data_IF_886167487167
#
_entry.id   IF_886167487167
#
_cell.length_a   1.000
_cell.length_b   1.000
_cell.length_c   1.000
_cell.angle_alpha   90.00
_cell.angle_beta   90.00
_cell.angle_gamma   90.00
#
_symmetry.space_group_name_H-M   'P 1'
#
loop_
_entity.id
_entity.type
_entity.pdbx_description
1 polymer ?
#
# COMPACT_ATOMS: atom_id res chain seq x y z
N UNK A 1 5.52 15.37 11.27
CA UNK A 1 4.61 14.89 11.29
C UNK A 1 4.38 14.14 10.12
N UNK A 2 3.42 12.54 10.02
CA UNK A 2 3.39 11.97 9.08
C UNK A 2 2.59 12.38 8.02
N UNK A 3 1.96 13.23 8.14
CA UNK A 3 1.10 13.61 7.06
C UNK A 3 2.03 15.00 6.32
N UNK A 4 2.34 15.54 6.76
CA UNK A 4 3.76 16.79 6.12
C UNK A 4 5.12 15.60 4.87
N UNK A 5 5.19 14.28 5.85
CA UNK A 5 5.79 13.76 5.05
C UNK A 5 5.23 13.01 4.07
N UNK A 6 4.10 12.93 4.04
CA UNK A 6 3.12 11.33 3.28
C UNK A 6 3.09 12.93 1.70
N UNK A 7 3.03 13.89 1.84
CA UNK A 7 2.77 15.13 0.92
C UNK A 7 3.95 15.24 -0.08
N UNK A 8 4.88 15.23 0.96
CA UNK A 8 6.50 15.58 0.44
C UNK A 8 6.75 14.17 -0.94
N UNK A 9 6.30 13.43 -0.17
CA UNK A 9 6.52 12.07 -1.06
C UNK A 9 6.00 11.81 -2.23
N UNK A 10 4.52 12.64 -2.23
CA UNK A 10 3.45 12.74 -3.13
C UNK A 10 4.26 13.83 -4.42
N UNK A 11 4.49 14.34 -3.45
CA UNK A 11 5.28 15.76 -4.79
C UNK A 11 6.24 15.72 -5.39
N UNK A 12 7.26 14.46 -4.58
CA UNK A 12 8.10 14.05 -5.04
C UNK A 12 7.93 12.96 -6.43
N UNK A 13 7.02 12.00 -6.01
CA UNK A 13 6.46 11.13 -7.33
C UNK A 13 5.99 11.88 -8.41
N UNK A 14 5.19 13.01 -8.05
CA UNK A 14 4.46 14.10 -9.31
C UNK A 14 5.77 14.58 -9.92
N UNK A 15 6.43 14.91 -9.40
CA UNK A 15 7.40 15.84 -10.06
C UNK A 15 8.38 14.96 -11.55
N UNK A 16 8.46 13.55 -10.99
CA UNK A 16 8.92 12.76 -12.36
C UNK A 16 7.68 12.81 -13.80
N UNK A 17 7.34 13.57 -14.40
CA UNK A 17 7.08 14.12 -15.64
C UNK A 17 7.66 13.15 -17.09
N UNK A 18 6.72 11.95 -16.57
CA UNK A 18 7.28 10.99 -17.89
C UNK A 18 6.40 10.75 -18.91
N UNK A 19 6.63 10.53 -19.95
CA UNK A 19 5.57 10.60 -21.34
C UNK A 19 4.47 9.02 -20.62
N UNK A 20 2.92 9.08 -20.86
CA UNK A 20 1.93 7.93 -20.64
C UNK A 20 2.96 7.33 -20.90
N UNK A 21 3.51 6.90 -22.55
CA UNK A 21 4.52 5.67 -22.84
C UNK A 21 5.48 5.60 -22.23
N UNK A 22 5.69 6.13 -21.54
CA UNK A 22 7.39 5.79 -21.15
C UNK A 22 7.13 5.85 -19.67
N UNK A 23 5.84 5.78 -18.45
CA UNK A 23 5.75 5.36 -17.11
C UNK A 23 7.05 4.80 -16.89
N UNK A 24 8.13 5.60 -16.65
CA UNK A 24 8.85 4.43 -15.63
C UNK A 24 8.53 3.67 -14.06
N UNK A 25 7.87 2.74 -14.24
CA UNK A 25 7.75 1.89 -12.92
C UNK A 25 8.43 1.56 -12.26
N UNK A 26 9.65 1.49 -12.50
CA UNK A 26 10.34 1.72 -11.52
C UNK A 26 10.72 2.59 -10.51
N UNK A 27 10.43 4.21 -10.87
CA UNK A 27 10.58 4.69 -10.17
C UNK A 27 9.02 4.94 -9.46
N UNK A 28 8.11 4.57 -10.33
CA UNK A 28 6.74 4.40 -9.01
C UNK A 28 7.11 3.47 -8.54
N UNK A 29 7.74 2.71 -8.14
CA UNK A 29 7.97 1.29 -7.78
C UNK A 29 8.97 1.57 -6.88
N UNK A 30 9.59 2.42 -6.59
CA UNK A 30 10.61 3.31 -5.95
C UNK A 30 9.82 3.57 -4.77
N UNK A 31 8.99 4.91 -5.31
CA UNK A 31 8.29 5.53 -4.60
C UNK A 31 7.46 5.17 -3.66
N UNK A 32 6.55 3.68 -4.05
CA UNK A 32 5.95 2.94 -3.34
C UNK A 32 6.38 2.28 -2.39
N UNK A 33 7.74 1.52 -2.61
CA UNK A 33 8.31 1.09 -1.61
C UNK A 33 8.49 1.90 -0.33
N UNK A 34 9.13 2.97 -0.56
CA UNK A 34 9.56 4.25 0.61
C UNK A 34 8.07 4.14 1.52
N UNK A 35 7.51 4.62 0.66
CA UNK A 35 5.89 4.53 1.10
C UNK A 35 5.42 3.94 2.17
N UNK A 36 5.49 2.46 1.80
CA UNK A 36 5.39 1.27 2.14
C UNK A 36 5.78 1.12 3.59
N UNK A 37 7.20 1.50 3.46
CA UNK A 37 8.19 0.84 4.70
C UNK A 37 8.14 2.02 5.86
N UNK A 38 7.67 3.39 5.05
CA UNK A 38 7.06 4.44 6.29
C UNK A 38 6.03 4.32 7.04
N UNK A 39 4.79 3.96 6.22
CA UNK A 39 3.26 3.81 6.80
C UNK A 39 2.91 2.40 7.04
N UNK A 40 3.55 1.65 6.34
CA UNK A 40 2.77 -0.13 5.94
C UNK A 40 3.67 -0.71 7.23
N UNK A 41 5.17 -0.82 6.76
CA UNK A 41 5.48 -1.64 7.57
C UNK A 41 5.50 -2.02 8.68
N UNK A 42 5.28 -1.19 9.78
CA UNK A 42 5.15 -1.07 11.21
C UNK A 42 4.24 -2.51 11.43
N UNK A 43 3.51 -2.55 10.51
CA UNK A 43 2.38 -3.80 10.97
C UNK A 43 2.44 -4.84 9.68
N UNK A 44 2.73 -4.26 8.47
CA UNK A 44 2.74 -5.76 7.31
C UNK A 44 4.30 -6.37 7.55
N UNK A 45 5.14 -5.21 7.94
CA UNK A 45 6.44 -6.30 8.13
C UNK A 45 7.25 -5.34 6.62
N UNK A 46 8.98 -5.38 6.77
CA UNK A 46 9.56 -4.62 5.46
C UNK A 46 8.94 -5.34 4.33
N UNK A 47 8.58 -7.16 4.50
CA UNK A 47 8.93 -7.25 2.98
C UNK A 47 7.37 -7.64 2.94
N UNK A 48 6.70 -7.27 3.51
CA UNK A 48 5.14 -7.45 3.50
C UNK A 48 4.32 -8.58 4.11
N UNK A 49 5.14 -9.60 4.90
CA UNK A 49 4.60 -11.06 5.24
C UNK A 49 3.64 -10.60 6.29
N UNK A 50 3.20 -9.52 6.88
CA UNK A 50 2.29 -9.67 8.05
C UNK A 50 3.13 -9.53 9.54
N UNK A 51 4.63 -9.48 9.42
CA UNK A 51 5.33 -9.44 10.71
C UNK A 51 6.01 -8.51 11.21
N UNK A 52 5.20 -7.18 10.69
CA UNK A 52 5.67 -5.92 11.04
C UNK A 52 5.95 -5.85 12.78
N UNK A 53 6.64 -4.97 13.36
CA UNK A 53 7.01 -4.72 14.62
C UNK A 53 5.80 -4.31 15.97
N UNK A 54 4.74 -3.64 14.65
CA UNK A 54 3.26 -4.00 15.74
C UNK A 54 2.58 -4.91 15.41
N UNK A 55 2.59 -6.13 14.49
CA UNK A 55 1.76 -6.89 14.30
C UNK A 55 1.16 -7.87 15.87
N UNK A 56 2.13 -8.09 16.96
CA UNK A 56 2.04 -9.25 17.47
C UNK A 56 0.72 -8.22 18.38
N UNK A 57 1.14 -7.07 18.79
CA UNK A 57 -0.11 -6.05 19.21
C UNK A 57 -1.63 -5.81 18.52
N UNK A 58 -2.07 -5.72 17.30
CA UNK A 58 -2.97 -5.97 17.12
C UNK A 58 -4.18 -7.35 16.74
N UNK A 59 -5.33 -7.09 17.53
CA UNK A 59 -6.34 -8.12 17.64
C UNK A 59 -6.41 -9.04 16.38
N UNK A 60 -6.19 -8.58 15.56
CA UNK A 60 -6.29 -9.21 14.15
C UNK A 60 -5.05 -9.26 13.13
N UNK A 61 -4.51 -9.91 13.05
CA UNK A 61 -3.19 -9.71 12.46
C UNK A 61 -2.95 -9.03 10.99
N UNK A 62 -2.13 -8.60 11.15
CA UNK A 62 -2.39 -8.09 9.46
C UNK A 62 -2.09 -8.61 8.38
N UNK A 63 -2.45 -8.56 6.96
CA UNK A 63 -2.77 -9.30 5.83
C UNK A 63 -1.21 -9.66 5.10
N UNK A 64 -0.94 -11.26 4.97
CA UNK A 64 0.20 -11.04 4.47
C UNK A 64 0.38 -11.11 2.79
N UNK A 65 1.29 -9.78 2.64
CA UNK A 65 1.18 -9.07 0.95
C UNK A 65 1.53 -10.05 0.15
N UNK A 66 2.52 -11.24 1.03
CA UNK A 66 2.84 -11.75 -0.48
C UNK A 66 2.15 -13.03 -0.18
N UNK A 67 1.55 -13.32 -0.07
CA UNK A 67 -0.07 -15.00 -0.46
C UNK A 67 -0.67 -14.33 -0.98
N UNK A 68 -0.22 -14.97 -2.32
CA UNK A 68 -0.57 -14.88 -3.74
C UNK A 68 -2.00 -15.35 -3.95
N UNK A 69 -2.22 -16.31 -2.90
CA UNK A 69 -3.74 -17.51 -3.27
C UNK A 69 -4.65 -16.00 -2.87
N UNK A 70 -4.08 -15.43 -1.60
CA UNK A 70 -5.32 -14.05 -1.14
C UNK A 70 -4.96 -13.20 -1.75
N UNK A 71 -4.00 -12.77 -2.10
CA UNK A 71 -4.15 -10.92 -3.02
C UNK A 71 -4.73 -11.04 -4.39
N UNK A 72 -4.37 -12.43 -5.36
CA UNK A 72 -5.12 -12.31 -6.39
C UNK A 72 -6.47 -12.20 -6.57
N UNK A 73 -7.00 -13.06 -5.74
CA UNK A 73 -8.88 -12.46 -5.38
C UNK A 73 -9.12 -11.63 -5.14
N UNK A 74 -8.64 -10.75 -5.03
CA UNK A 74 -9.19 -9.05 -4.66
C UNK A 74 -8.60 -8.59 -5.73
N UNK A 75 -9.06 -7.49 -6.21
CA UNK A 75 -9.64 -6.82 -7.69
C UNK A 75 -8.61 -5.79 -7.02
N UNK A 76 -8.22 -4.75 -7.84
CA UNK A 76 -6.99 -3.71 -7.92
C UNK A 76 -7.96 -2.51 -7.01
N UNK A 77 -9.57 -2.16 -7.29
CA UNK A 77 -9.81 -1.80 -6.88
C UNK A 77 -10.65 -1.86 -5.24
N UNK A 78 -10.32 -3.34 -4.63
CA UNK A 78 -10.64 -3.70 -3.60
C UNK A 78 -9.81 -3.43 -2.54
N UNK A 79 -8.20 -3.42 -2.88
CA UNK A 79 -7.30 -2.94 -2.42
C UNK A 79 -6.96 -1.78 -2.42
N UNK A 80 -7.32 -1.14 -3.16
CA UNK A 80 -7.82 0.50 -3.05
C UNK A 80 -8.61 1.07 -2.30
N UNK A 81 -9.55 0.16 -2.13
CA UNK A 81 -10.61 0.52 -0.54
C UNK A 81 -10.06 0.47 0.30
N UNK A 82 -9.77 -1.16 0.72
CA UNK A 82 -8.91 -1.55 1.59
C UNK A 82 -7.80 -0.32 1.85
N UNK A 83 -7.05 0.30 1.23
CA UNK A 83 -5.90 1.36 1.91
C UNK A 83 -6.51 2.47 2.41
N UNK A 84 -7.34 2.99 1.37
CA UNK A 84 -8.38 4.13 1.24
C UNK A 84 -8.97 4.62 2.60
N UNK A 85 -9.72 3.56 2.66
CA UNK A 85 -11.02 3.37 3.64
C UNK A 85 -10.69 2.44 4.87
N UNK A 86 -9.68 2.06 5.23
CA UNK A 86 -9.55 0.97 6.14
C UNK A 86 -9.78 -0.57 6.14
N UNK A 87 -9.65 -1.06 6.75
CA UNK A 87 -9.99 -2.33 6.88
C UNK A 87 -11.35 -2.73 7.53
N UNK A 88 -12.13 -1.56 7.88
CA UNK A 88 -13.66 -1.99 8.39
C UNK A 88 -14.55 -1.66 7.46
N UNK A 89 -14.31 -0.59 6.55
CA UNK A 89 -15.16 -0.68 5.46
C UNK A 89 -15.30 -1.87 4.12
N UNK A 90 -14.16 -2.16 4.34
CA UNK A 90 -13.74 -3.83 3.30
C UNK A 90 -14.67 -4.60 4.54
N UNK A 91 -15.05 -4.77 5.45
CA UNK A 91 -15.42 -5.78 6.71
C UNK A 91 -14.44 -6.73 7.07
N UNK A 92 -13.14 -6.20 7.43
CA UNK A 92 -12.84 -6.56 7.86
C UNK A 92 -12.34 -5.52 9.53
N UNK A 93 -11.80 -5.94 10.05
CA UNK A 93 -11.59 -5.89 11.68
C UNK A 93 -10.84 -3.88 11.42
N UNK A 94 -11.35 -3.37 12.45
CA UNK A 94 -10.95 -1.85 12.26
C UNK A 94 -8.98 -1.64 12.53
N UNK A 95 -8.26 -2.54 12.33
CA UNK A 95 -6.92 -2.63 12.63
C UNK A 95 -5.97 -1.87 11.75
N UNK A 96 -6.80 -1.52 10.28
CA UNK A 96 -5.61 -0.95 9.60
C UNK A 96 -6.72 0.27 9.34
N UNK A 97 -5.61 0.73 9.28
CA UNK A 97 -5.91 2.87 9.45
C UNK A 97 -6.64 2.85 7.74
N UNK A 98 -7.63 4.04 7.83
CA UNK A 98 -7.77 4.50 6.64
C UNK A 98 -7.16 5.99 6.37
N UNK A 99 -6.38 5.54 5.37
CA UNK A 99 -4.84 6.23 4.50
C UNK A 99 -5.45 7.73 3.69
N UNK A 100 -6.90 7.56 3.42
CA UNK A 100 -7.20 8.26 2.24
C UNK A 100 -7.41 9.99 2.82
N UNK A 101 -6.90 10.26 3.74
CA UNK A 101 -7.11 11.55 4.39
C UNK A 101 -5.19 11.80 4.56
N UNK A 102 -4.36 11.28 4.18
CA UNK A 102 -3.44 11.15 4.60
C UNK A 102 -2.26 11.33 2.53
N UNK A 103 -3.04 10.15 2.41
CA UNK A 103 -2.51 9.98 0.63
C UNK A 103 -3.23 10.57 0.04
N UNK A 104 -3.06 10.77 -1.64
CA UNK A 104 -3.59 11.18 -2.43
C UNK A 104 -4.03 9.69 -3.22
N UNK A 105 -5.14 9.44 -3.89
CA UNK A 105 -5.39 8.52 -4.42
C UNK A 105 -4.21 7.81 -5.85
N UNK A 106 -3.68 8.96 -6.07
CA UNK A 106 -2.90 8.47 -6.76
C UNK A 106 -1.22 7.52 -6.29
N UNK A 107 -1.32 8.19 -4.90
CA UNK A 107 -0.16 7.25 -3.90
C UNK A 107 -1.08 5.91 -3.59
N UNK A 108 -2.09 6.16 -3.49
CA UNK A 108 -2.48 4.41 -3.06
C UNK A 108 -2.69 3.28 -4.01
N UNK A 109 -3.21 4.21 -5.47
CA UNK A 109 -2.84 3.10 -6.41
C UNK A 109 -1.46 2.95 -6.84
N UNK A 110 -0.40 3.59 -6.21
CA UNK A 110 0.78 3.48 -6.46
C UNK A 110 1.37 1.96 -5.44
N UNK A 111 0.61 1.93 -3.97
CA UNK A 111 0.61 1.02 -3.17
C UNK A 111 0.28 -0.34 -3.51
N UNK A 112 -1.28 -0.04 -4.49
CA UNK A 112 -1.85 -1.13 -4.80
C UNK A 112 -0.60 -2.49 -5.91
N UNK A 113 -0.26 -1.33 -6.53
CA UNK A 113 0.84 -1.83 -7.33
C UNK A 113 2.12 -2.52 -6.85
N UNK A 114 2.88 -2.00 -5.60
CA UNK A 114 3.77 -2.40 -4.37
C UNK A 114 3.38 -3.37 -4.26
N UNK A 115 1.86 -3.62 -3.37
CA UNK A 115 1.40 -5.02 -3.22
C UNK A 115 1.22 -5.98 -4.28
N UNK A 116 0.84 -6.18 -5.20
CA UNK A 116 1.40 -6.65 -6.80
C UNK A 116 2.17 -7.35 -6.54
N UNK A 117 3.62 -6.17 -6.80
CA UNK A 117 4.78 -7.31 -6.51
C UNK A 117 5.07 -7.55 -5.81
N UNK A 118 5.00 -7.46 -4.21
CA UNK A 118 4.97 -8.11 -2.86
C UNK A 118 4.50 -9.69 -3.60
N UNK A 119 3.70 -10.06 -4.13
CA UNK A 119 3.24 -10.95 -3.98
C UNK A 119 3.23 -11.97 -5.62
N UNK A 120 4.09 -10.82 -6.22
CA UNK A 120 4.13 -11.56 -7.38
C UNK A 120 2.81 -12.46 -8.42
N UNK A 121 1.60 -11.14 -8.15
CA UNK A 121 0.21 -11.85 -8.27
C UNK A 121 -0.38 -10.54 -8.67
N UNK A 122 -1.45 -11.22 -10.26
CA UNK A 122 -2.42 -10.11 -10.50
C UNK A 122 -3.92 -10.54 -9.97
N UNK A 123 -4.69 -9.29 -10.07
CA UNK A 123 -6.21 -10.04 -9.82
C UNK A 123 -6.69 -11.34 -11.16
N UNK A 124 -7.31 -12.02 -10.46
CA UNK A 124 -7.46 -13.37 -11.45
C UNK A 124 -8.93 -13.65 -11.37
#
# INVERSE_FOLDING_TARGET
PTTQHAEQLEKSSSSFKTPTSGIDISLVTEKSRQVYQRYCAQCHGDEGHGDGINAPYLVVPPRDHTKADYIETRSDQQLFDAIKFGGLAVGRAPCMPAWGHTFKDKTVRSLVSYIRELCECKFS
#
